data_IF_153122906098
#
_entry.id   IF_153122906098
#
_cell.length_a   1.000
_cell.length_b   1.000
_cell.length_c   1.000
_cell.angle_alpha   90.00
_cell.angle_beta   90.00
_cell.angle_gamma   90.00
#
_symmetry.space_group_name_H-M   'P 1'
#
loop_
_entity.id
_entity.type
_entity.pdbx_description
1 polymer ?
#
# COMPACT_ATOMS: atom_id res chain seq x y z
N UNK A 1 12.45 -17.62 -22.45
CA UNK A 1 10.87 -17.13 -22.50
C UNK A 1 10.20 -18.46 -22.06
N UNK A 2 10.63 -20.45 -21.69
CA UNK A 2 9.81 -20.93 -20.67
C UNK A 2 10.42 -21.10 -19.23
N UNK A 3 11.69 -20.59 -19.27
CA UNK A 3 12.32 -20.70 -17.58
C UNK A 3 11.90 -19.38 -17.46
N UNK A 4 11.49 -18.31 -17.93
CA UNK A 4 11.40 -16.80 -17.33
C UNK A 4 9.81 -17.00 -16.94
N UNK A 5 8.87 -17.47 -17.38
CA UNK A 5 7.83 -17.72 -17.08
C UNK A 5 7.59 -18.59 -15.75
N UNK A 6 8.40 -19.54 -15.93
CA UNK A 6 8.24 -20.11 -14.79
C UNK A 6 8.47 -19.27 -13.30
N UNK A 7 9.78 -18.32 -13.85
CA UNK A 7 10.04 -17.80 -12.57
C UNK A 7 8.77 -16.49 -12.31
N UNK A 8 8.09 -16.81 -12.53
CA UNK A 8 7.11 -15.29 -12.34
C UNK A 8 5.78 -16.11 -11.80
N UNK A 9 6.12 -17.33 -11.97
CA UNK A 9 4.87 -18.18 -11.00
C UNK A 9 5.47 -18.82 -9.71
N UNK A 10 5.07 -18.35 -8.68
CA UNK A 10 5.47 -18.44 -7.16
C UNK A 10 5.71 -19.70 -6.80
N UNK A 11 6.80 -20.37 -6.42
CA UNK A 11 7.20 -22.05 -6.29
C UNK A 11 5.83 -22.42 -5.71
N UNK A 12 5.15 -21.99 -4.29
CA UNK A 12 4.18 -22.98 -4.03
C UNK A 12 2.83 -23.33 -5.23
N UNK A 13 3.39 -22.62 -6.60
CA UNK A 13 1.74 -22.97 -7.63
C UNK A 13 1.97 -23.50 -8.60
N UNK A 14 3.48 -23.97 -8.86
CA UNK A 14 3.76 -24.38 -9.82
C UNK A 14 3.10 -25.95 -9.93
N UNK A 15 3.00 -26.67 -8.98
CA UNK A 15 2.39 -27.86 -8.90
C UNK A 15 0.48 -28.00 -9.70
N UNK A 16 -0.19 -26.62 -9.53
CA UNK A 16 -1.30 -26.28 -9.83
C UNK A 16 -1.48 -25.50 -10.91
N UNK A 17 -0.84 -24.58 -11.64
CA UNK A 17 -0.73 -24.26 -12.90
C UNK A 17 0.09 -24.62 -13.84
N UNK A 18 -0.58 -25.08 -14.52
CA UNK A 18 -0.27 -25.51 -15.70
C UNK A 18 -0.61 -24.61 -16.91
N UNK A 19 1.19 -24.51 -17.65
CA UNK A 19 0.93 -22.95 -19.20
C UNK A 19 1.38 -23.92 -20.01
N UNK A 20 1.22 -23.26 -21.24
CA UNK A 20 1.77 -23.64 -22.73
C UNK A 20 2.06 -22.45 -22.81
N UNK A 21 3.17 -22.15 -23.87
CA UNK A 21 3.29 -21.06 -24.40
C UNK A 21 3.27 -21.49 -25.65
N UNK A 22 2.43 -20.36 -26.44
CA UNK A 22 2.07 -21.07 -28.27
C UNK A 22 3.35 -20.33 -28.89
N UNK A 23 3.72 -20.92 -29.88
CA UNK A 23 4.44 -19.74 -31.31
C UNK A 23 3.99 -18.55 -31.29
N UNK A 24 5.01 -18.06 -31.66
CA UNK A 24 4.75 -16.75 -32.58
C UNK A 24 4.22 -16.21 -33.82
N UNK A 25 3.10 -16.11 -33.91
CA UNK A 25 2.62 -15.86 -35.39
C UNK A 25 2.90 -14.86 -35.91
N UNK A 26 3.08 -15.47 -37.19
CA UNK A 26 4.13 -14.33 -38.26
C UNK A 26 3.21 -12.95 -38.00
N UNK A 27 3.68 -11.97 -37.77
CA UNK A 27 3.33 -10.73 -37.55
C UNK A 27 2.98 -9.88 -36.26
N UNK A 28 3.09 -10.87 -34.81
CA UNK A 28 3.00 -10.37 -33.17
C UNK A 28 4.19 -10.53 -33.24
N UNK A 29 4.62 -9.09 -31.94
CA UNK A 29 5.37 -9.46 -31.19
C UNK A 29 5.28 -10.07 -29.73
N UNK A 30 4.15 -10.83 -29.65
CA UNK A 30 4.52 -11.73 -28.22
C UNK A 30 4.05 -12.91 -28.27
N UNK A 31 4.75 -13.98 -27.59
CA UNK A 31 3.53 -15.31 -27.41
C UNK A 31 2.77 -15.16 -26.81
N UNK A 32 1.96 -16.40 -27.36
CA UNK A 32 0.65 -16.90 -26.47
C UNK A 32 0.81 -17.15 -25.34
N UNK A 33 0.31 -16.98 -24.49
CA UNK A 33 0.27 -18.07 -23.54
C UNK A 33 -1.42 -18.44 -22.83
N UNK A 34 -0.97 -19.85 -22.70
CA UNK A 34 -2.45 -20.54 -22.46
C UNK A 34 -2.09 -21.35 -21.19
N UNK A 35 -3.19 -20.67 -19.80
CA UNK A 35 -3.10 -21.75 -18.27
C UNK A 35 -3.98 -22.09 -18.47
N UNK A 36 -4.30 -23.32 -17.60
CA UNK A 36 -5.07 -23.62 -16.36
C UNK A 36 -4.62 -24.40 -15.39
N UNK A 37 -5.94 -24.70 -14.93
CA UNK A 37 -5.82 -25.27 -13.05
C UNK A 37 -5.52 -26.53 -13.29
N UNK A 38 -4.93 -27.15 -12.79
CA UNK A 38 -4.72 -28.77 -12.30
C UNK A 38 -6.41 -28.96 -11.00
N UNK A 39 -6.75 -30.24 -10.95
CA UNK A 39 -7.81 -30.28 -10.07
C UNK A 39 -6.36 -31.40 -8.70
N UNK A 40 -5.36 -31.06 -8.68
CA UNK A 40 -4.69 -31.45 -7.59
C UNK A 40 -4.95 -30.54 -6.60
N UNK A 41 -5.53 -29.35 -6.88
CA UNK A 41 -6.04 -28.54 -5.59
C UNK A 41 -6.72 -29.58 -4.18
N UNK A 42 -7.55 -30.60 -4.74
CA UNK A 42 -8.43 -30.94 -3.39
C UNK A 42 -7.37 -31.57 -2.66
N UNK A 43 -6.61 -32.26 -3.15
CA UNK A 43 -5.37 -33.19 -1.94
C UNK A 43 -4.55 -32.40 -1.64
N UNK A 44 -4.49 -31.09 -1.99
CA UNK A 44 -3.56 -29.99 -1.58
C UNK A 44 -4.20 -29.19 -0.76
N UNK A 45 -5.40 -29.09 -0.43
CA UNK A 45 -6.42 -28.35 0.76
C UNK A 45 -6.43 -29.58 1.48
N UNK A 46 -6.52 -30.90 1.61
CA UNK A 46 -6.36 -32.29 2.52
C UNK A 46 -4.92 -31.77 3.43
N UNK A 47 -3.99 -31.59 2.53
CA UNK A 47 -2.75 -31.52 3.22
C UNK A 47 -2.73 -29.93 4.08
N UNK A 48 -3.48 -29.17 4.18
CA UNK A 48 -3.50 -27.95 4.73
C UNK A 48 -4.22 -27.97 6.39
N UNK A 49 -3.30 -27.57 7.51
CA UNK A 49 -3.14 -27.25 8.83
C UNK A 49 -4.45 -26.77 8.57
N UNK A 50 -5.52 -27.82 9.80
CA UNK A 50 -6.93 -26.57 10.30
C UNK A 50 -6.43 -25.52 11.32
N UNK A 51 -7.17 -24.64 10.87
CA UNK A 51 -7.10 -23.06 12.04
C UNK A 51 -8.33 -23.49 12.61
N UNK A 52 -8.48 -23.82 13.82
CA UNK A 52 -9.44 -23.57 15.02
C UNK A 52 -9.61 -22.11 15.52
N UNK A 53 -10.89 -21.79 14.90
CA UNK A 53 -10.97 -19.92 15.83
C UNK A 53 -12.46 -20.47 16.36
N UNK A 54 -12.29 -20.21 17.72
CA UNK A 54 -12.71 -19.59 18.72
C UNK A 54 -13.71 -18.47 18.51
N UNK A 55 -14.55 -18.01 18.42
CA UNK A 55 -15.72 -16.80 18.50
C UNK A 55 -16.90 -17.12 19.68
N UNK A 56 -17.51 -15.75 20.32
CA UNK A 56 -18.67 -15.53 20.69
C UNK A 56 -19.72 -15.34 19.84
N UNK A 57 -19.31 -15.41 18.40
CA UNK A 57 -20.03 -14.84 17.17
C UNK A 57 -20.86 -15.73 16.35
N UNK A 58 -22.28 -16.70 17.56
CA UNK A 58 -22.74 -17.87 17.08
C UNK A 58 -24.12 -17.04 15.94
N UNK A 59 -24.38 -16.24 16.17
CA UNK A 59 -25.37 -15.63 14.89
C UNK A 59 -24.62 -15.47 13.73
N UNK A 60 -23.63 -15.31 13.34
CA UNK A 60 -22.67 -14.78 12.26
C UNK A 60 -22.34 -16.20 11.40
N UNK A 61 -22.37 -16.15 10.19
CA UNK A 61 -22.50 -16.89 9.07
C UNK A 61 -20.94 -17.26 9.08
N UNK A 62 -20.62 -18.79 9.19
CA UNK A 62 -19.18 -19.41 9.47
C UNK A 62 -18.03 -18.49 8.02
N UNK A 63 -18.58 -18.38 6.76
CA UNK A 63 -17.80 -17.45 6.23
C UNK A 63 -17.56 -16.16 6.39
N UNK A 64 -18.96 -15.55 7.18
CA UNK A 64 -18.32 -14.24 7.51
C UNK A 64 -16.82 -14.08 8.56
N UNK A 65 -17.32 -15.28 9.60
CA UNK A 65 -16.15 -15.12 10.51
C UNK A 65 -14.85 -15.32 9.84
N UNK A 66 -14.39 -16.44 9.01
CA UNK A 66 -13.07 -16.85 8.15
C UNK A 66 -13.02 -15.16 7.73
N UNK A 67 -13.94 -14.85 7.12
CA UNK A 67 -13.22 -13.65 6.23
C UNK A 67 -12.76 -12.30 7.08
N UNK A 68 -13.47 -12.10 8.18
CA UNK A 68 -13.07 -11.39 9.29
C UNK A 68 -11.79 -11.52 10.34
N UNK A 69 -11.61 -13.09 10.04
CA UNK A 69 -10.40 -13.19 11.07
C UNK A 69 -9.05 -13.34 10.27
N UNK A 70 -9.23 -13.77 8.77
CA UNK A 70 -8.65 -13.46 7.48
C UNK A 70 -8.00 -12.11 7.27
N UNK A 71 -8.69 -11.11 7.77
CA UNK A 71 -8.82 -9.62 8.16
C UNK A 71 -8.09 -9.24 9.10
N UNK A 72 -7.30 -9.90 10.22
CA UNK A 72 -6.28 -9.67 10.79
C UNK A 72 -5.24 -9.30 10.25
N UNK A 73 -4.62 -9.28 9.14
CA UNK A 73 -3.15 -9.21 8.45
C UNK A 73 -3.48 -7.31 8.21
N UNK A 74 -4.57 -6.73 7.95
CA UNK A 74 -4.82 -5.71 7.82
C UNK A 74 -4.11 -4.47 9.09
N UNK A 75 -4.55 -5.50 10.52
CA UNK A 75 -4.71 -4.66 11.61
C UNK A 75 -2.60 -4.88 11.64
N UNK A 76 -2.53 -5.47 10.97
CA UNK A 76 -0.70 -6.07 11.35
C UNK A 76 0.21 -5.63 10.31
N UNK A 77 -0.61 -5.17 8.91
CA UNK A 77 -0.06 -3.74 8.46
C UNK A 77 0.13 -2.50 9.44
N UNK A 78 -0.59 -2.18 9.93
CA UNK A 78 -0.59 -1.05 10.76
C UNK A 78 0.33 -0.97 11.76
N UNK A 79 0.40 -2.26 12.63
CA UNK A 79 1.92 -2.24 13.65
C UNK A 79 3.25 -2.50 13.30
N UNK A 80 3.01 -2.65 11.44
CA UNK A 80 4.61 -2.37 10.72
C UNK A 80 4.91 -0.73 10.76
N UNK A 81 3.33 -0.31 10.48
CA UNK A 81 3.93 1.17 10.24
C UNK A 81 4.10 2.04 12.20
N UNK A 82 3.85 1.21 13.02
CA UNK A 82 3.36 1.88 13.86
C UNK A 82 5.36 1.31 14.76
N UNK A 83 5.80 0.41 13.60
CA UNK A 83 6.99 -0.02 14.57
C UNK A 83 8.14 0.94 13.29
N UNK A 84 7.93 1.59 11.77
CA UNK A 84 8.18 2.30 11.23
C UNK A 84 9.30 3.49 11.31
N UNK A 85 10.17 3.70 11.61
CA UNK A 85 10.82 4.76 11.62
C UNK A 85 10.45 6.12 11.14
N UNK A 86 10.48 5.75 10.32
CA UNK A 86 10.05 6.95 9.15
C UNK A 86 8.87 7.54 9.16
N UNK A 87 7.31 6.84 9.45
CA UNK A 87 5.94 7.18 9.21
C UNK A 87 5.35 7.52 10.66
N UNK A 88 5.45 6.60 11.49
CA UNK A 88 4.82 6.95 12.79
C UNK A 88 5.75 6.25 14.00
N UNK A 89 6.65 6.23 14.72
CA UNK A 89 7.61 5.46 15.26
C UNK A 89 6.71 5.50 16.90
N UNK A 90 6.42 4.35 17.06
CA UNK A 90 5.91 4.78 18.28
C UNK A 90 7.64 4.26 19.70
N UNK A 91 8.41 3.77 18.53
CA UNK A 91 9.33 3.35 19.42
C UNK A 91 10.81 3.76 18.46
N UNK A 92 11.85 4.39 19.22
CA UNK A 92 12.37 4.01 20.31
C UNK A 92 12.14 5.06 21.44
N UNK A 93 10.92 4.48 22.39
CA UNK A 93 10.63 6.03 23.02
C UNK A 93 11.55 6.83 24.16
N UNK A 94 12.28 7.87 23.83
CA UNK A 94 12.97 8.62 24.63
C UNK A 94 12.92 9.37 25.82
N UNK A 95 11.51 9.07 25.89
CA UNK A 95 11.11 9.48 27.06
C UNK A 95 11.09 8.39 28.48
N UNK A 96 11.39 9.31 29.77
CA UNK A 96 11.46 8.73 31.08
C UNK A 96 10.42 9.05 32.10
N UNK A 97 9.24 9.98 31.60
CA UNK A 97 8.36 10.37 32.48
C UNK A 97 7.03 9.50 31.65
N UNK A 98 6.12 8.57 32.70
CA UNK A 98 4.87 7.70 31.90
C UNK A 98 3.76 8.48 31.64
N UNK A 99 3.81 9.59 32.12
CA UNK A 99 3.03 10.75 31.03
C UNK A 99 3.53 11.26 29.44
N UNK A 100 4.71 11.42 29.45
CA UNK A 100 5.19 12.00 27.94
C UNK A 100 5.13 10.77 27.60
N UNK A 101 5.42 9.55 27.64
CA UNK A 101 5.19 8.15 26.68
C UNK A 101 3.79 8.15 26.88
N UNK A 102 2.96 8.34 27.61
CA UNK A 102 1.58 8.21 27.20
C UNK A 102 0.94 9.02 25.98
N UNK A 103 1.49 10.84 26.20
CA UNK A 103 1.14 11.73 24.80
C UNK A 103 1.83 11.23 23.87
N UNK A 104 2.98 10.62 23.75
CA UNK A 104 3.83 10.04 22.89
C UNK A 104 3.10 8.92 21.69
N UNK A 105 2.81 7.82 22.52
CA UNK A 105 1.75 6.82 22.03
C UNK A 105 0.37 7.75 21.62
N UNK A 106 0.05 8.61 22.15
CA UNK A 106 -1.21 9.28 21.75
C UNK A 106 -0.94 9.99 20.18
N UNK A 107 -0.15 10.20 20.44
CA UNK A 107 0.08 11.50 18.72
C UNK A 107 0.38 10.15 17.97
N UNK A 108 1.26 9.18 18.39
CA UNK A 108 1.24 8.49 17.01
C UNK A 108 0.11 7.94 16.62
N UNK A 109 -0.45 7.31 17.63
CA UNK A 109 -1.51 6.44 17.00
C UNK A 109 -2.63 7.79 16.38
N UNK A 110 -2.55 9.33 16.22
CA UNK A 110 -3.25 10.15 15.96
C UNK A 110 -2.75 10.62 14.81
N UNK A 111 -1.72 10.37 14.46
CA UNK A 111 -0.89 10.59 13.36
C UNK A 111 -1.39 9.18 12.17
N UNK A 112 -0.90 7.80 12.93
CA UNK A 112 -1.52 6.69 11.78
C UNK A 112 -2.89 6.78 11.60
N UNK A 113 -3.82 7.48 12.09
CA UNK A 113 -5.16 7.63 12.53
C UNK A 113 -5.10 8.70 11.07
N UNK A 114 -4.43 9.68 11.05
CA UNK A 114 -4.27 11.12 9.78
C UNK A 114 -3.81 9.85 8.29
N UNK A 115 -3.26 9.05 8.40
CA UNK A 115 -2.18 8.37 7.12
C UNK A 115 -3.37 7.25 6.93
N UNK A 116 -3.96 6.58 7.54
CA UNK A 116 -5.27 6.34 7.37
C UNK A 116 -6.16 6.21 6.49
N UNK A 117 -6.55 7.45 7.33
CA UNK A 117 -7.61 8.63 6.56
C UNK A 117 -7.28 9.29 4.96
N UNK A 118 -6.14 9.51 4.96
CA UNK A 118 -5.26 10.26 3.80
C UNK A 118 -5.69 9.06 2.78
N UNK A 119 -4.72 7.66 3.31
CA UNK A 119 -5.08 6.50 2.23
C UNK A 119 -6.02 6.23 1.61
N UNK A 120 -7.46 6.35 2.72
CA UNK A 120 -8.71 6.16 2.31
C UNK A 120 -9.26 7.19 1.33
N UNK A 121 -8.68 8.16 1.50
CA UNK A 121 -8.75 9.64 0.61
C UNK A 121 -8.61 9.25 -0.96
N UNK A 122 -7.50 8.71 -0.79
CA UNK A 122 -6.17 8.39 -2.06
C UNK A 122 -6.73 7.07 -2.23
N UNK A 123 -7.60 5.87 -1.98
CA UNK A 123 -7.61 4.80 -1.99
C UNK A 123 -8.20 4.00 -3.84
N UNK A 124 -8.74 5.34 -4.38
CA UNK A 124 -8.81 4.63 -5.96
C UNK A 124 -7.06 5.03 -6.67
N UNK A 125 -5.97 5.66 -6.19
CA UNK A 125 -5.33 5.42 -7.04
C UNK A 125 -4.61 3.58 -6.73
N UNK A 126 -4.81 3.01 -5.96
CA UNK A 126 -4.36 1.68 -5.94
C UNK A 126 -2.94 1.64 -5.13
N UNK A 127 -2.73 2.93 -4.90
CA UNK A 127 -0.86 3.04 -4.26
C UNK A 127 -0.94 2.86 -2.49
N UNK A 128 0.27 1.88 -2.42
CA UNK A 128 0.56 1.80 -0.93
C UNK A 128 0.52 2.81 0.22
N UNK A 129 0.34 2.71 0.98
CA UNK A 129 0.37 3.92 2.01
C UNK A 129 1.85 4.68 1.97
N UNK A 130 2.80 3.83 2.00
CA UNK A 130 4.10 4.40 2.02
C UNK A 130 4.28 5.10 0.87
N UNK A 131 4.02 4.22 -0.01
CA UNK A 131 4.25 5.04 -1.91
C UNK A 131 3.45 6.51 -1.58
N UNK A 132 2.10 6.78 -0.98
CA UNK A 132 1.49 7.98 -1.13
C UNK A 132 2.40 8.83 -0.10
N UNK A 133 3.07 8.41 1.16
CA UNK A 133 3.44 9.12 1.74
C UNK A 133 4.81 10.16 0.86
N UNK A 134 5.66 8.53 0.40
CA UNK A 134 7.00 9.33 -0.36
C UNK A 134 6.62 10.33 -1.65
N UNK A 135 6.13 9.84 -1.97
CA UNK A 135 4.93 10.78 -3.49
C UNK A 135 4.72 12.37 -2.89
N UNK A 136 4.15 12.28 -1.79
CA UNK A 136 3.98 13.75 -1.15
C UNK A 136 4.73 14.38 -0.19
N UNK A 137 6.16 13.46 0.15
CA UNK A 137 7.46 14.07 0.52
C UNK A 137 7.88 14.81 -0.19
N UNK A 138 8.39 14.09 -1.71
CA UNK A 138 9.15 14.43 -3.09
C UNK A 138 8.34 15.51 -3.56
N UNK A 139 7.16 16.00 -3.25
CA UNK A 139 6.43 17.81 -3.60
C UNK A 139 7.12 18.69 -3.26
N UNK A 140 7.69 19.24 -3.36
CA UNK A 140 8.43 20.38 -3.22
C UNK A 140 8.14 21.84 -3.78
N UNK A 141 8.48 23.14 -2.45
CA UNK A 141 8.06 24.66 -2.86
C UNK A 141 8.95 25.41 -2.70
N UNK A 142 9.15 26.40 -3.71
CA UNK A 142 10.43 27.27 -3.40
C UNK A 142 9.59 28.52 -3.46
N UNK A 143 10.53 29.27 -2.67
CA UNK A 143 9.95 31.09 -2.60
C UNK A 143 10.95 31.63 -3.65
N UNK A 144 10.24 32.23 -4.70
CA UNK A 144 10.80 32.54 -5.69
C UNK A 144 10.23 34.65 -5.40
N UNK A 145 11.26 35.15 -6.13
CA UNK A 145 11.46 36.36 -5.81
C UNK A 145 11.94 36.99 -6.96
N UNK A 146 10.70 37.48 -8.16
CA UNK A 146 11.46 38.45 -9.68
C UNK A 146 11.92 39.80 -9.32
N UNK A 147 13.13 40.09 -9.36
CA UNK A 147 13.25 41.26 -8.96
C UNK A 147 13.72 42.26 -10.34
N UNK A 148 12.77 41.56 -12.10
CA UNK A 148 12.49 42.95 -12.79
C UNK A 148 11.52 42.79 -12.42
N UNK A 149 10.04 42.17 -12.23
CA UNK A 149 9.00 42.44 -12.16
C UNK A 149 8.31 43.64 -11.26
N UNK A 150 8.64 43.48 -9.98
CA UNK A 150 8.60 44.56 -8.85
C UNK A 150 7.54 43.34 -7.64
N UNK A 151 7.01 42.18 -8.10
CA UNK A 151 6.37 41.42 -7.70
C UNK A 151 6.97 40.98 -6.27
N UNK A 152 5.84 40.60 -5.19
CA UNK A 152 6.51 40.10 -3.90
C UNK A 152 7.07 38.76 -4.18
N UNK A 153 7.20 38.60 -2.98
CA UNK A 153 7.34 36.86 -2.88
C UNK A 153 6.60 36.05 -3.21
N UNK A 154 6.83 35.42 -4.18
CA UNK A 154 5.38 33.93 -4.84
C UNK A 154 6.07 32.81 -4.43
N UNK A 155 4.63 32.19 -4.36
CA UNK A 155 5.25 30.52 -4.12
C UNK A 155 5.14 29.74 -4.92
N UNK A 156 5.79 29.27 -5.18
CA UNK A 156 6.75 28.27 -7.10
C UNK A 156 6.54 26.58 -6.54
N UNK A 157 5.95 25.93 -7.19
CA UNK A 157 5.94 24.39 -6.85
C UNK A 157 7.03 23.71 -7.68
N UNK A 158 7.70 23.17 -7.42
CA UNK A 158 9.28 22.46 -8.37
C UNK A 158 8.19 21.45 -9.51
N UNK A 159 8.76 20.80 -10.13
CA UNK A 159 8.12 20.28 -11.18
C UNK A 159 7.78 18.39 -10.63
N UNK A 160 6.79 18.21 -10.16
CA UNK A 160 6.02 17.30 -9.98
C UNK A 160 6.28 16.12 -11.29
N UNK A 161 6.43 14.64 -11.00
CA UNK A 161 5.75 13.00 -11.34
C UNK A 161 4.55 13.10 -11.83
N UNK A 162 4.05 12.44 -12.46
CA UNK A 162 2.37 11.83 -13.23
C UNK A 162 1.92 11.70 -11.80
N UNK A 163 2.60 11.24 -10.93
CA UNK A 163 1.98 10.70 -9.87
C UNK A 163 1.45 11.56 -8.76
N UNK A 164 2.62 12.68 -8.30
CA UNK A 164 2.71 13.82 -7.84
C UNK A 164 1.44 15.32 -7.90
N UNK A 165 1.49 15.19 -9.41
CA UNK A 165 0.74 16.23 -9.86
C UNK A 165 -0.96 15.72 -9.61
N UNK A 166 -1.23 14.07 -10.28
CA UNK A 166 -2.07 13.19 -9.21
C UNK A 166 -3.17 13.85 -8.12
N UNK A 167 -2.11 13.96 -7.40
CA UNK A 167 -2.29 13.64 -5.96
C UNK A 167 -2.84 15.01 -5.47
N UNK A 168 -1.56 16.23 -5.90
CA UNK A 168 -1.83 17.42 -5.70
C UNK A 168 -2.94 18.02 -6.07
N UNK A 169 -3.58 17.52 -7.08
CA UNK A 169 -4.81 17.98 -7.78
C UNK A 169 -5.90 17.62 -6.80
N UNK A 170 -6.05 15.91 -6.60
CA UNK A 170 -6.92 15.38 -5.97
C UNK A 170 -7.05 15.66 -4.71
N UNK A 171 -6.29 16.12 -3.69
CA UNK A 171 -5.79 16.56 -2.61
C UNK A 171 -6.52 18.16 -2.62
N UNK A 172 -6.70 19.31 -3.59
CA UNK A 172 -6.84 20.29 -3.82
C UNK A 172 -5.71 21.17 -3.40
N UNK A 173 -4.25 20.73 -2.91
CA UNK A 173 -3.08 21.33 -2.26
C UNK A 173 -2.75 22.80 -2.97
N UNK A 174 -3.24 22.86 -4.30
CA UNK A 174 -2.76 24.45 -4.73
C UNK A 174 -3.51 25.40 -4.27
N UNK A 175 -4.79 25.16 -3.04
CA UNK A 175 -5.17 26.29 -1.91
C UNK A 175 -4.45 26.94 -1.23
N UNK A 176 -3.52 26.15 -0.67
CA UNK A 176 -2.21 26.25 0.27
C UNK A 176 -1.06 27.35 -0.62
N UNK A 177 -1.34 27.29 -1.95
CA UNK A 177 -0.06 28.02 -2.53
C UNK A 177 0.12 28.88 -2.94
N UNK A 178 -1.55 29.92 -2.90
CA UNK A 178 -1.71 31.32 -2.79
C UNK A 178 -1.19 32.34 -1.47
N UNK A 179 -0.47 32.76 -1.54
CA UNK A 179 -0.41 34.19 -0.53
C UNK A 179 -0.91 35.07 -1.04
#
# INVERSE_FOLDING_TARGET
MEQEVSGIIQKDFKAIIGYKIGEIPEGKKKPSLTYWIKDKELERYEGFGKMIVFTDKDKWHSEKIVKVYNQKSLVEDDFKLLSDAFLVPIGPVNHHKDANIRVHTFLCITGLLFYRYLAYRCKHYHISLKRLVEALEGIRIALAKDDADGRGLEVVVEEMDSTQARLFSHLNLGKFITV
#
